data_IF_938046585533
#
_entry.id   IF_938046585533
#
_cell.length_a   1.000
_cell.length_b   1.000
_cell.length_c   1.000
_cell.angle_alpha   90.00
_cell.angle_beta   90.00
_cell.angle_gamma   90.00
#
_symmetry.space_group_name_H-M   'P 1'
#
loop_
_entity.id
_entity.type
_entity.pdbx_description
1 polymer ?
#
# COMPACT_ATOMS: atom_id res chain seq x y z
N UNK A 1 16.11 -21.14 8.70
CA UNK A 1 16.40 -20.07 7.42
C UNK A 1 17.54 -20.79 6.48
N UNK A 2 17.93 -21.37 6.36
CA UNK A 2 19.11 -21.80 4.99
C UNK A 2 17.98 -22.78 4.40
N UNK A 3 16.68 -23.39 4.64
CA UNK A 3 15.87 -24.10 3.85
C UNK A 3 14.96 -23.17 3.05
N UNK A 4 14.54 -22.34 3.11
CA UNK A 4 13.60 -21.73 2.73
C UNK A 4 14.34 -20.58 1.71
N UNK A 5 15.69 -19.92 1.98
CA UNK A 5 15.92 -19.87 0.67
C UNK A 5 16.56 -20.37 -0.51
N UNK A 6 16.72 -21.78 0.05
CA UNK A 6 17.50 -22.29 -0.85
C UNK A 6 15.92 -22.90 -1.98
N UNK A 7 14.81 -23.00 -1.68
CA UNK A 7 13.11 -23.50 -1.61
C UNK A 7 13.04 -22.34 -2.93
N UNK A 8 13.17 -20.93 -2.29
CA UNK A 8 13.01 -19.81 -3.01
C UNK A 8 14.24 -19.53 -4.36
N UNK A 9 14.77 -20.24 -3.82
CA UNK A 9 15.94 -19.90 -5.05
C UNK A 9 15.70 -21.34 -6.09
N UNK A 10 15.71 -22.05 -5.79
CA UNK A 10 15.01 -23.71 -6.55
C UNK A 10 13.78 -23.01 -7.62
N UNK A 11 12.51 -22.21 -6.93
CA UNK A 11 11.46 -21.67 -7.43
C UNK A 11 12.05 -21.21 -8.66
N UNK A 12 12.69 -19.76 -8.35
CA UNK A 12 13.03 -18.83 -9.11
C UNK A 12 14.34 -19.67 -10.24
N UNK A 13 14.75 -20.48 -10.24
CA UNK A 13 15.89 -21.41 -11.29
C UNK A 13 14.67 -22.51 -12.11
N UNK A 14 13.83 -22.41 -11.57
CA UNK A 14 12.33 -23.79 -12.54
C UNK A 14 11.21 -22.40 -13.46
N UNK A 15 10.98 -21.31 -12.25
CA UNK A 15 10.41 -20.18 -13.07
C UNK A 15 11.33 -19.73 -13.98
N UNK A 16 12.35 -19.41 -14.21
CA UNK A 16 13.15 -18.77 -15.02
C UNK A 16 13.57 -19.35 -16.21
N UNK A 17 13.78 -20.53 -16.51
CA UNK A 17 13.96 -21.26 -17.64
C UNK A 17 12.60 -21.04 -18.70
N UNK A 18 11.28 -20.93 -18.94
CA UNK A 18 9.94 -20.61 -19.29
C UNK A 18 9.72 -19.45 -19.39
N UNK A 19 9.67 -18.03 -19.64
CA UNK A 19 9.69 -17.07 -19.44
C UNK A 19 10.18 -16.30 -20.29
N UNK A 20 9.28 -15.71 -21.26
CA UNK A 20 9.99 -15.16 -22.35
C UNK A 20 10.71 -13.85 -22.07
N UNK A 21 10.86 -12.73 -21.01
CA UNK A 21 11.43 -12.00 -20.99
C UNK A 21 11.54 -11.48 -19.51
N UNK A 22 12.91 -11.31 -18.93
CA UNK A 22 13.02 -10.86 -17.58
C UNK A 22 12.66 -9.37 -17.17
N UNK A 23 12.69 -8.66 -18.00
CA UNK A 23 12.28 -7.19 -17.66
C UNK A 23 11.35 -7.39 -16.87
N UNK A 24 9.70 -7.60 -17.34
CA UNK A 24 8.69 -7.70 -16.83
C UNK A 24 8.83 -7.68 -15.35
N UNK A 25 9.05 -8.99 -15.15
CA UNK A 25 9.24 -9.76 -14.22
C UNK A 25 9.64 -8.73 -12.62
N UNK A 26 10.83 -8.22 -13.02
CA UNK A 26 11.61 -7.45 -12.27
C UNK A 26 10.67 -5.85 -12.08
N UNK A 27 9.82 -5.62 -12.47
CA UNK A 27 8.80 -4.62 -13.01
C UNK A 27 7.51 -4.47 -12.03
N UNK A 28 6.91 -6.30 -11.99
CA UNK A 28 6.28 -6.31 -10.67
C UNK A 28 6.84 -6.61 -9.54
N UNK A 29 7.74 -7.23 -9.38
CA UNK A 29 8.87 -6.84 -8.27
C UNK A 29 8.85 -5.81 -7.82
N UNK A 30 8.98 -4.20 -8.39
CA UNK A 30 8.66 -3.15 -7.73
C UNK A 30 7.76 -2.98 -7.14
N UNK A 31 6.12 -3.05 -7.96
CA UNK A 31 5.36 -2.32 -7.34
C UNK A 31 5.06 -3.46 -6.20
N UNK A 32 5.24 -4.66 -5.80
CA UNK A 32 5.21 -5.55 -4.48
C UNK A 32 6.05 -4.42 -3.29
N UNK A 33 7.29 -4.60 -3.69
CA UNK A 33 8.00 -3.90 -2.71
C UNK A 33 7.45 -1.87 -2.62
N UNK A 34 7.02 -1.98 -3.19
CA UNK A 34 6.07 -0.43 -2.82
C UNK A 34 4.95 -0.64 -1.95
N UNK A 35 4.45 -1.79 -1.90
CA UNK A 35 2.74 -2.20 -1.29
C UNK A 35 3.70 -3.19 -0.11
N UNK A 36 4.79 -3.84 -0.19
CA UNK A 36 5.74 -4.18 1.03
C UNK A 36 6.20 -2.96 1.77
N UNK A 37 6.93 -1.66 1.68
CA UNK A 37 6.84 -0.65 1.93
C UNK A 37 5.70 0.13 2.50
N UNK A 38 4.89 0.06 2.29
CA UNK A 38 3.47 0.61 2.70
C UNK A 38 3.12 -0.01 4.34
N UNK A 39 3.01 -1.50 3.89
CA UNK A 39 2.87 -2.11 5.16
C UNK A 39 3.86 -1.97 5.87
N UNK A 40 5.21 -1.79 5.66
CA UNK A 40 5.83 -1.43 6.68
C UNK A 40 6.14 -0.40 7.69
N UNK A 41 5.50 0.48 6.78
CA UNK A 41 5.10 2.15 7.65
C UNK A 41 4.16 1.89 8.50
N UNK A 42 3.00 1.21 7.98
CA UNK A 42 1.78 0.54 9.30
C UNK A 42 2.34 0.08 10.38
N UNK A 43 3.31 -1.34 10.28
CA UNK A 43 4.20 -1.28 11.31
C UNK A 43 5.05 -0.36 11.57
N UNK A 44 5.43 -0.02 11.60
CA UNK A 44 6.25 1.59 12.35
C UNK A 44 5.58 2.55 12.87
N UNK A 45 3.85 2.94 12.83
CA UNK A 45 3.10 3.15 13.37
C UNK A 45 2.73 2.84 14.34
N UNK A 46 2.06 1.62 14.18
CA UNK A 46 1.91 0.59 15.71
C UNK A 46 2.93 0.50 16.85
N UNK A 47 4.20 0.70 15.98
CA UNK A 47 5.22 0.14 17.48
C UNK A 47 5.65 2.09 17.94
N UNK A 48 4.87 2.80 17.12
CA UNK A 48 5.51 4.39 17.84
C UNK A 48 4.02 4.57 18.48
N UNK A 49 2.84 4.27 18.04
CA UNK A 49 2.05 4.77 18.95
C UNK A 49 1.84 3.39 20.70
N UNK A 50 2.20 2.37 20.30
CA UNK A 50 2.97 1.79 21.45
C UNK A 50 3.82 2.93 22.55
N UNK A 51 4.48 3.35 21.68
CA UNK A 51 5.70 4.17 22.49
C UNK A 51 4.98 5.53 22.93
N UNK A 52 3.93 5.85 22.50
CA UNK A 52 2.19 6.89 22.78
C UNK A 52 1.92 6.45 24.07
N UNK A 53 1.65 5.66 24.02
CA UNK A 53 0.63 4.64 25.43
C UNK A 53 1.90 3.47 26.53
N UNK A 54 2.07 4.58 27.85
CA UNK A 54 1.38 5.42 28.60
C UNK A 54 2.73 6.71 28.79
N UNK A 55 2.08 7.60 29.87
CA UNK A 55 3.00 9.02 30.25
C UNK A 55 1.97 9.11 31.64
N UNK A 56 0.37 8.93 31.18
CA UNK A 56 -0.51 9.54 32.17
C UNK A 56 -1.38 8.44 32.69
N UNK A 57 -0.92 7.54 33.87
CA UNK A 57 -2.15 7.30 34.53
C UNK A 57 -2.38 7.94 35.79
N UNK A 58 -1.53 8.70 36.00
CA UNK A 58 -1.56 9.10 37.53
C UNK A 58 -2.11 10.69 37.02
N UNK A 59 -2.91 11.70 37.33
CA UNK A 59 -3.68 12.93 37.39
C UNK A 59 -2.67 13.74 37.75
N UNK A 60 -1.50 13.33 38.86
CA UNK A 60 -0.82 14.21 39.37
C UNK A 60 0.84 14.49 38.64
N UNK A 61 1.06 13.18 37.62
CA UNK A 61 2.05 13.47 36.86
C UNK A 61 2.74 14.71 36.15
N UNK A 62 1.58 14.91 35.62
CA UNK A 62 1.82 15.88 34.94
C UNK A 62 2.40 17.65 35.46
N UNK A 63 2.38 17.79 36.81
CA UNK A 63 2.78 18.33 37.44
C UNK A 63 4.52 18.91 37.61
N UNK A 64 4.88 17.78 37.11
CA UNK A 64 6.81 17.60 37.39
C UNK A 64 7.30 17.37 36.07
N UNK A 65 8.57 17.68 36.36
CA UNK A 65 9.19 18.05 35.05
C UNK A 65 9.52 16.71 34.18
N UNK A 66 9.38 15.35 34.96
CA UNK A 66 9.24 14.18 34.55
C UNK A 66 8.41 13.85 33.47
N UNK A 67 7.09 14.34 34.12
CA UNK A 67 5.21 14.08 33.56
C UNK A 67 5.66 15.13 32.36
N UNK A 68 5.89 16.21 32.24
CA UNK A 68 6.48 17.17 31.27
C UNK A 68 7.22 16.78 29.96
N UNK A 69 8.40 16.03 30.29
CA UNK A 69 8.70 15.60 29.58
C UNK A 69 8.49 14.44 28.91
N UNK A 70 8.16 13.68 29.33
CA UNK A 70 6.82 12.23 28.80
C UNK A 70 6.06 12.89 28.31
N UNK A 71 5.02 13.97 28.35
CA UNK A 71 4.25 14.26 27.33
C UNK A 71 4.87 14.27 26.18
N UNK A 72 5.90 15.56 26.47
CA UNK A 72 5.84 15.94 25.19
C UNK A 72 6.68 14.82 23.81
N UNK A 73 7.64 13.53 25.02
CA UNK A 73 8.01 12.48 24.13
C UNK A 73 6.82 11.46 23.40
N UNK A 74 5.96 11.95 24.59
CA UNK A 74 4.45 11.59 23.87
C UNK A 74 3.80 11.92 22.40
N UNK A 75 3.97 13.16 22.57
CA UNK A 75 3.77 13.87 21.34
C UNK A 75 4.26 14.22 20.12
N UNK A 76 5.66 13.76 20.70
CA UNK A 76 6.64 13.45 19.32
C UNK A 76 6.18 11.90 18.83
N UNK A 77 6.16 11.05 19.47
CA UNK A 77 5.89 9.83 19.04
C UNK A 77 4.21 9.97 18.09
N UNK A 78 3.24 10.43 18.70
CA UNK A 78 1.96 10.72 17.81
C UNK A 78 2.53 11.26 16.89
N UNK A 79 2.73 12.41 16.67
CA UNK A 79 3.28 13.11 15.33
C UNK A 79 4.41 11.91 14.16
N UNK A 80 5.38 11.44 14.67
CA UNK A 80 5.82 10.52 14.01
C UNK A 80 4.90 9.43 13.62
N UNK A 81 4.22 9.06 14.36
CA UNK A 81 3.27 7.68 13.39
C UNK A 81 2.55 8.77 12.56
N UNK A 82 1.83 9.68 12.98
CA UNK A 82 0.79 10.18 11.67
C UNK A 82 1.52 10.54 10.42
N UNK A 83 3.13 10.09 10.81
CA UNK A 83 3.70 10.42 8.85
C UNK A 83 3.99 8.75 8.43
N UNK A 84 3.99 8.16 9.41
CA UNK A 84 4.16 6.74 8.67
C UNK A 84 2.99 6.11 7.95
N UNK A 85 1.67 6.81 8.83
CA UNK A 85 0.01 6.85 8.01
C UNK A 85 0.50 7.00 6.66
N UNK A 86 0.62 8.62 6.59
CA UNK A 86 0.89 9.25 5.33
C UNK A 86 1.96 9.11 4.42
N UNK A 87 3.25 8.21 4.40
CA UNK A 87 4.26 7.62 4.06
C UNK A 87 3.15 6.04 3.45
N UNK A 88 2.65 5.77 4.20
CA UNK A 88 2.08 4.21 3.94
C UNK A 88 0.91 4.82 2.70
N UNK A 89 0.51 5.26 2.76
CA UNK A 89 -0.13 5.94 1.77
C UNK A 89 -0.30 6.21 0.29
N UNK A 90 0.87 7.14 0.64
CA UNK A 90 2.30 7.76 -0.72
C UNK A 90 2.88 6.11 -1.38
N UNK A 91 3.57 5.70 -0.65
CA UNK A 91 3.83 4.29 -0.76
C UNK A 91 2.93 3.19 -1.57
N UNK A 92 1.85 3.40 -1.22
CA UNK A 92 0.89 2.06 -2.06
C UNK A 92 0.25 2.88 -3.34
N UNK A 93 0.10 4.06 -3.41
CA UNK A 93 -0.24 5.12 -4.63
C UNK A 93 0.92 4.46 -5.59
N UNK A 94 2.03 4.80 -4.73
CA UNK A 94 3.09 4.37 -6.08
C UNK A 94 2.85 2.44 -6.29
N UNK A 95 2.81 1.72 -5.67
CA UNK A 95 2.27 0.36 -5.91
C UNK A 95 1.97 0.15 -6.91
N UNK A 96 0.29 1.05 -7.04
CA UNK A 96 -0.99 1.47 -8.04
C UNK A 96 -0.36 1.85 -9.38
N UNK A 97 0.41 3.22 -9.45
CA UNK A 97 0.88 3.36 -10.65
C UNK A 97 1.53 2.57 -11.25
N UNK A 98 2.48 2.24 -10.60
CA UNK A 98 4.09 1.33 -11.20
C UNK A 98 2.97 0.05 -12.23
N UNK A 99 2.32 -0.64 -10.99
CA UNK A 99 1.46 -1.68 -11.84
C UNK A 99 0.89 -1.11 -13.02
N UNK A 100 0.25 -0.02 -12.84
CA UNK A 100 -0.97 0.50 -13.97
C UNK A 100 0.21 0.91 -15.52
N UNK A 101 1.55 1.00 -14.72
CA UNK A 101 2.68 1.10 -16.05
C UNK A 101 2.84 0.15 -16.51
N UNK A 102 3.18 -0.93 -15.63
CA UNK A 102 3.11 -2.02 -16.13
C UNK A 102 2.55 -3.00 -17.48
N UNK A 103 1.36 -2.40 -16.92
CA UNK A 103 0.12 -2.98 -18.05
C UNK A 103 0.35 -2.52 -19.06
N UNK A 104 0.77 -1.11 -19.32
CA UNK A 104 0.76 0.18 -20.44
C UNK A 104 2.07 -0.92 -21.33
N UNK A 105 2.75 -1.74 -20.89
CA UNK A 105 4.26 -2.41 -21.43
C UNK A 105 4.15 -3.75 -21.73
N UNK A 106 2.97 -4.21 -21.20
CA UNK A 106 2.74 -5.59 -21.27
C UNK A 106 2.53 -6.22 -23.26
N UNK A 107 1.57 -5.11 -23.38
CA UNK A 107 1.56 -5.49 -25.22
C UNK A 107 0.61 -4.52 -25.97
N UNK A 108 0.83 -4.39 -27.40
CA UNK A 108 0.00 -3.10 -27.73
C UNK A 108 -1.32 -2.83 -27.50
N UNK A 109 -2.21 -4.25 -27.65
CA UNK A 109 -3.49 -4.30 -27.10
C UNK A 109 -3.89 -3.64 -26.00
N UNK A 110 -3.03 -4.01 -24.99
CA UNK A 110 -3.59 -3.72 -23.55
C UNK A 110 -3.20 -1.94 -23.52
N UNK A 111 -2.18 -1.96 -23.91
CA UNK A 111 -1.67 -0.31 -24.25
C UNK A 111 -2.87 0.59 -24.68
N UNK A 112 -3.29 0.09 -25.77
CA UNK A 112 -4.39 0.80 -26.82
C UNK A 112 -6.04 0.91 -26.08
N UNK A 113 -6.39 -0.08 -24.93
CA UNK A 113 -7.29 -0.35 -24.60
C UNK A 113 -7.35 0.73 -23.02
N UNK A 114 -6.13 0.90 -22.54
CA UNK A 114 -5.48 2.06 -21.64
C UNK A 114 -6.33 3.10 -22.40
N UNK A 115 -5.18 3.37 -23.43
CA UNK A 115 -5.37 4.81 -23.80
C UNK A 115 -6.90 5.31 -24.37
N UNK A 116 -7.93 4.48 -24.87
CA UNK A 116 -8.67 4.66 -24.88
C UNK A 116 -10.05 4.80 -23.84
N UNK A 117 -9.52 4.47 -22.82
CA UNK A 117 -10.16 5.50 -21.38
C UNK A 117 -10.46 6.94 -21.04
N UNK A 118 -9.54 7.83 -22.06
CA UNK A 118 -9.44 8.97 -21.74
C UNK A 118 -8.21 8.95 -20.22
N UNK A 119 -7.80 10.21 -20.28
CA UNK A 119 -6.69 10.68 -19.81
C UNK A 119 -7.25 10.03 -17.71
N UNK A 120 -5.94 10.33 -16.91
CA UNK A 120 -6.24 9.87 -15.78
C UNK A 120 -6.15 8.41 -15.16
N UNK A 121 -5.47 8.22 -13.46
CA UNK A 121 -5.10 7.13 -12.87
C UNK A 121 -6.41 6.50 -12.67
N UNK A 122 -7.27 7.11 -12.54
CA UNK A 122 -8.67 6.43 -12.38
C UNK A 122 -9.35 5.74 -13.47
N UNK A 123 -9.29 6.60 -14.92
CA UNK A 123 -9.78 6.01 -16.26
C UNK A 123 -9.32 4.75 -16.68
N UNK A 124 -7.38 5.21 -16.12
CA UNK A 124 -6.87 4.20 -16.76
C UNK A 124 -6.46 3.09 -16.29
N UNK A 125 -6.81 3.09 -14.89
CA UNK A 125 -7.24 1.42 -14.03
C UNK A 125 -8.46 0.95 -14.65
N UNK A 126 -9.55 1.72 -15.00
CA UNK A 126 -10.93 0.65 -14.88
C UNK A 126 -10.70 0.46 -16.27
N UNK A 127 -9.96 0.94 -17.41
CA UNK A 127 -9.90 0.85 -18.62
C UNK A 127 -8.50 -0.36 -18.89
N UNK A 128 -7.73 -1.03 -17.80
CA UNK A 128 -7.25 -2.12 -17.99
C UNK A 128 -8.18 -3.34 -16.89
N UNK A 129 -9.04 -2.96 -15.83
CA UNK A 129 -9.41 -4.31 -15.55
C UNK A 129 -10.66 -4.41 -16.46
N UNK A 130 -11.16 -3.56 -16.89
CA UNK A 130 -12.38 -4.20 -18.12
C UNK A 130 -11.60 -4.85 -19.58
N UNK A 131 -11.00 -4.20 -19.92
CA UNK A 131 -9.69 -4.91 -20.66
C UNK A 131 -9.10 -6.65 -20.77
N UNK A 132 -8.61 -6.66 -19.27
CA UNK A 132 -8.47 -8.01 -18.95
C UNK A 132 -9.89 -8.88 -18.21
N UNK A 133 -11.14 -8.41 -18.04
CA UNK A 133 -12.16 -8.66 -17.74
C UNK A 133 -12.63 -9.12 -15.90
N UNK A 134 -11.70 -7.98 -15.40
CA UNK A 134 -11.85 -8.29 -14.35
C UNK A 134 -12.50 -7.47 -13.32
N UNK A 135 -13.40 -7.34 -12.00
CA UNK A 135 -14.34 -6.67 -11.82
C UNK A 135 -13.74 -5.56 -11.29
N UNK A 136 -14.62 -4.15 -11.23
CA UNK A 136 -13.60 -3.07 -10.64
C UNK A 136 -14.28 -2.70 -9.64
N UNK A 137 -15.03 -3.51 -8.58
CA UNK A 137 -15.03 -3.00 -7.46
C UNK A 137 -14.57 -2.96 -6.10
N UNK A 138 -13.27 -3.48 -5.72
CA UNK A 138 -12.27 -3.60 -5.21
C UNK A 138 -11.40 -2.03 -5.74
N UNK A 139 -11.30 -1.72 -6.59
CA UNK A 139 -10.21 -0.58 -7.00
C UNK A 139 -11.36 0.59 -6.93
N UNK A 140 -12.49 0.27 -7.13
CA UNK A 140 -13.60 1.79 -6.76
C UNK A 140 -13.31 1.93 -5.27
N UNK A 141 -13.28 0.86 -4.66
CA UNK A 141 -13.08 1.24 -2.93
C UNK A 141 -12.11 2.15 -2.91
N UNK A 142 -10.87 1.58 -2.85
CA UNK A 142 -9.36 1.65 -3.06
C UNK A 142 -9.49 3.53 -3.48
N UNK A 143 -9.71 3.72 -4.81
CA UNK A 143 -9.99 4.87 -5.72
C UNK A 143 -10.48 5.54 -4.88
N UNK A 144 -12.07 5.60 -4.07
CA UNK A 144 -12.39 6.53 -2.97
C UNK A 144 -11.70 6.66 -1.89
N UNK A 145 -11.53 5.33 -1.47
CA UNK A 145 -11.00 5.66 0.22
C UNK A 145 -9.61 6.34 0.47
N UNK A 146 -8.41 5.75 -0.50
CA UNK A 146 -7.26 6.13 -0.20
C UNK A 146 -6.95 7.13 -1.19
N UNK A 147 -7.08 7.01 -2.90
CA UNK A 147 -6.66 7.95 -3.61
C UNK A 147 -7.41 9.23 -3.73
N UNK A 148 -8.44 9.74 -3.04
CA UNK A 148 -9.87 11.06 -3.58
C UNK A 148 -9.51 11.21 -1.74
N UNK A 149 -9.60 10.47 -0.47
CA UNK A 149 -10.03 10.91 0.24
C UNK A 149 -8.89 11.18 1.37
N UNK A 150 -7.72 10.65 1.12
CA UNK A 150 -6.37 10.84 1.55
C UNK A 150 -5.77 10.95 0.83
N UNK A 151 -4.89 10.33 -0.23
CA UNK A 151 -3.55 10.59 -1.32
C UNK A 151 -4.19 12.77 -1.77
N UNK A 152 -5.16 12.97 -2.14
CA UNK A 152 -5.18 14.07 -2.65
C UNK A 152 -4.90 15.02 -1.99
N UNK A 153 -5.43 15.18 -0.27
CA UNK A 153 -5.20 15.72 0.89
C UNK A 153 -4.07 16.02 1.21
N UNK A 154 -3.08 14.74 1.13
CA UNK A 154 -1.68 14.68 1.54
C UNK A 154 -0.91 15.71 0.56
N UNK A 155 -1.59 15.52 -0.83
CA UNK A 155 -0.37 16.21 -1.90
C UNK A 155 -0.89 17.35 -1.89
N UNK A 156 -2.20 18.40 -1.80
CA UNK A 156 -3.07 19.09 -2.22
C UNK A 156 -3.50 19.60 -1.39
N UNK A 157 -2.99 19.64 -0.23
CA UNK A 157 -3.66 20.07 0.87
C UNK A 157 -3.23 21.29 1.07
N UNK A 158 -4.08 22.11 0.26
CA UNK A 158 -3.93 24.09 0.32
C UNK A 158 -4.91 24.93 1.09
N UNK A 159 -5.95 24.13 1.09
CA UNK A 159 -7.57 24.11 1.99
C UNK A 159 -7.42 23.45 3.75
N UNK A 160 -8.17 24.58 4.16
CA UNK A 160 -8.59 23.97 5.60
C UNK A 160 -8.93 23.19 5.43
N UNK A 161 -10.36 22.72 4.82
CA UNK A 161 -10.94 20.95 4.86
C UNK A 161 -9.38 19.86 4.63
N UNK A 162 -8.37 19.92 3.61
CA UNK A 162 -7.45 18.99 3.63
C UNK A 162 -6.87 18.90 4.80
N UNK A 163 -6.54 19.89 5.30
CA UNK A 163 -6.02 20.09 6.81
C UNK A 163 -6.14 18.93 7.68
N UNK A 164 -8.01 19.31 7.80
CA UNK A 164 -8.51 18.27 8.56
C UNK A 164 -8.86 17.06 7.96
N UNK A 165 -8.93 17.22 7.04
CA UNK A 165 -9.06 15.52 6.79
C UNK A 165 -7.41 15.18 6.67
N UNK A 166 -6.46 15.49 6.25
CA UNK A 166 -4.77 14.37 6.70
C UNK A 166 -5.02 14.52 8.36
N UNK A 167 -5.39 15.21 8.97
CA UNK A 167 -5.03 15.00 10.53
C UNK A 167 -6.19 13.94 11.05
N UNK A 168 -7.32 13.86 10.27
CA UNK A 168 -8.36 12.35 10.74
C UNK A 168 -8.10 11.27 9.70
N UNK A 169 -7.22 10.77 9.32
CA UNK A 169 -6.53 9.74 8.97
C UNK A 169 -6.32 8.48 9.65
N UNK A 170 -6.91 7.43 9.70
CA UNK A 170 -6.96 6.83 10.95
C UNK A 170 -6.26 5.48 10.10
N UNK A 171 -5.76 4.29 11.19
CA UNK A 171 -4.95 3.71 10.92
C UNK A 171 -5.59 2.43 10.14
N UNK A 172 -7.00 2.12 10.24
CA UNK A 172 -7.79 1.20 10.43
C UNK A 172 -8.29 1.59 8.66
N UNK A 173 -8.58 2.90 8.53
CA UNK A 173 -8.99 3.27 7.26
C UNK A 173 -7.67 2.92 6.04
N UNK A 174 -6.98 3.52 5.99
CA UNK A 174 -5.86 3.22 5.29
C UNK A 174 -5.35 1.68 5.39
N UNK A 175 -5.42 0.83 6.21
CA UNK A 175 -5.18 -0.65 6.06
C UNK A 175 -6.65 -1.35 5.05
N UNK A 176 -7.53 -0.66 5.39
CA UNK A 176 -8.75 -1.11 4.45
C UNK A 176 -8.56 -0.84 2.78
N UNK A 177 -8.70 0.46 3.14
CA UNK A 177 -8.32 1.27 1.61
C UNK A 177 -7.06 0.16 0.85
N UNK A 178 -5.87 0.19 1.28
CA UNK A 178 -4.76 -0.90 0.97
C UNK A 178 -4.70 -1.94 0.76
N UNK A 179 -5.95 -2.61 1.47
CA UNK A 179 -6.55 -4.37 1.13
C UNK A 179 -6.74 -4.08 0.01
N UNK A 180 -7.88 -3.00 -0.47
CA UNK A 180 -8.85 -2.73 -1.31
C UNK A 180 -8.05 -2.56 -2.82
N UNK A 181 -6.51 -1.68 -2.62
CA UNK A 181 -5.61 -1.65 -3.96
C UNK A 181 -4.87 -2.69 -4.32
N UNK A 182 -5.05 -3.65 -2.95
CA UNK A 182 -4.12 -4.79 -3.17
C UNK A 182 -4.81 -6.12 -3.36
N UNK A 183 -6.04 -5.99 -3.42
CA UNK A 183 -6.82 -6.39 -4.00
C UNK A 183 -6.89 -6.77 -5.47
N UNK A 184 -7.20 -5.61 -5.82
CA UNK A 184 -7.31 -5.42 -7.59
C UNK A 184 -6.16 -5.44 -8.07
N UNK A 185 -4.65 -5.24 -7.65
CA UNK A 185 -3.25 -5.68 -7.95
C UNK A 185 -3.09 -7.30 -7.97
N UNK A 186 -4.12 -8.06 -7.01
CA UNK A 186 -3.79 -9.87 -7.26
C UNK A 186 -4.79 -10.17 -7.91
N UNK A 187 -5.85 -9.41 -8.64
CA UNK A 187 -6.91 -9.57 -9.93
C UNK A 187 -5.83 -9.63 -11.22
N UNK A 188 -5.32 -8.28 -10.99
CA UNK A 188 -4.23 -8.16 -12.32
C UNK A 188 -3.07 -8.84 -12.58
N UNK A 189 -2.82 -9.25 -11.38
CA UNK A 189 -1.74 -10.60 -11.38
C UNK A 189 -2.00 -11.32 -11.82
N UNK A 190 -3.03 -12.16 -11.11
CA UNK A 190 -4.06 -13.53 -11.56
C UNK A 190 -3.98 -13.96 -13.13
N UNK A 191 -4.57 -12.75 -13.09
CA UNK A 191 -5.11 -12.61 -14.79
C UNK A 191 -3.90 -12.82 -16.18
N UNK A 192 -3.17 -12.40 -15.34
CA UNK A 192 -2.02 -12.15 -17.01
C UNK A 192 -0.86 -13.34 -16.01
N UNK A 193 -1.16 -13.95 -15.39
CA UNK A 193 -0.74 -15.52 -14.94
C UNK A 193 0.66 -15.32 -14.54
N UNK A 194 0.89 -14.00 -13.73
CA UNK A 194 2.04 -13.73 -12.41
C UNK A 194 1.98 -14.22 -11.03
N UNK A 195 0.59 -14.60 -10.40
CA UNK A 195 0.11 -14.88 -9.30
C UNK A 195 -1.08 -16.03 -9.06
N UNK A 196 -0.48 -16.56 -8.52
CA UNK A 196 -1.02 -18.21 -8.62
C UNK A 196 -1.85 -18.22 -6.87
N UNK A 197 -2.17 -17.85 -5.91
CA UNK A 197 -2.51 -17.66 -4.81
C UNK A 197 -4.09 -16.15 -4.95
N UNK A 198 -4.97 -16.98 -4.69
CA UNK A 198 -6.09 -15.65 -3.93
C UNK A 198 -6.09 -15.06 -4.27
N UNK A 199 -6.81 -13.87 -3.92
CA UNK A 199 -6.67 -12.42 -3.24
C UNK A 199 -6.34 -12.62 -1.84
N UNK A 200 -7.51 -13.13 -1.46
CA UNK A 200 -7.24 -13.29 0.49
C UNK A 200 -5.64 -14.37 0.80
N UNK A 201 -5.60 -14.72 0.18
CA UNK A 201 -4.28 -15.67 0.86
C UNK A 201 -2.94 -14.59 0.04
N UNK A 202 -3.37 -14.20 -0.73
CA UNK A 202 -2.28 -13.05 -1.23
C UNK A 202 -2.16 -12.04 0.03
N UNK A 203 -2.91 -11.62 0.17
CA UNK A 203 -3.01 -10.33 1.46
C UNK A 203 -2.67 -10.96 2.57
N UNK A 204 -2.90 -12.36 3.02
CA UNK A 204 -2.70 -12.82 4.00
C UNK A 204 -0.85 -12.90 4.35
N UNK A 205 -0.32 -13.49 2.97
CA UNK A 205 1.17 -13.56 2.92
C UNK A 205 1.50 -12.28 2.89
N UNK A 206 1.32 -11.15 2.37
CA UNK A 206 1.55 -9.56 2.09
C UNK A 206 1.85 -9.56 3.78
N UNK A 207 0.94 -9.24 4.47
CA UNK A 207 0.31 -9.45 6.38
C UNK A 207 1.57 -9.70 7.20
N UNK A 208 2.11 -10.99 7.15
CA UNK A 208 2.29 -11.84 7.35
C UNK A 208 4.42 -11.21 6.96
N UNK A 209 4.11 -11.04 6.08
CA UNK A 209 5.80 -10.39 5.35
C UNK A 209 5.37 -9.30 6.08
N UNK A 210 5.43 -8.07 6.53
CA UNK A 210 5.07 -7.47 6.71
C UNK A 210 5.58 -7.05 8.24
N UNK A 211 5.26 -8.47 8.80
CA UNK A 211 4.48 -8.64 10.65
C UNK A 211 3.59 -7.76 11.36
N UNK A 212 2.76 -7.73 10.27
CA UNK A 212 1.40 -7.77 10.42
C UNK A 212 0.24 -8.27 10.86
N UNK A 213 -0.43 -8.57 12.18
CA UNK A 213 -0.89 -10.00 12.22
C UNK A 213 -2.36 -9.49 12.71
#
# INVERSE_FOLDING_TARGET
MIKIYNELALLTKLWSSKMPDRDNFRRYDLAESHAYNALDCLRRYQELIKKAAPVHSDEEAWKTDEGVQGAMQAARYGKLAHRELYAAVISFQASMEIMLSNLKHMDAATLAAIEAGGGGFKNEWLSALSHLGIADADFQKYHNDIYINMRNPLIHGDEPSDLDAVDNIKYEDVIVGIKHGWFAIADVTHSIGLESLGKEDSWKRLLSIAGLK
#
